data_IF_573304575309
#
_entry.id   IF_573304575309
#
_cell.length_a   1.000
_cell.length_b   1.000
_cell.length_c   1.000
_cell.angle_alpha   90.00
_cell.angle_beta   90.00
_cell.angle_gamma   90.00
#
_symmetry.space_group_name_H-M   'P 1'
#
loop_
_entity.id
_entity.type
_entity.pdbx_description
1 polymer ?
#
# COMPACT_ATOMS: atom_id res chain seq x y z
N UNK A 1 16.43 15.19 -6.82
CA UNK A 1 14.88 15.95 -6.29
C UNK A 1 14.42 15.90 -8.27
N UNK A 2 13.59 15.47 -8.13
CA UNK A 2 12.49 15.90 -9.30
C UNK A 2 12.32 17.37 -9.63
N UNK A 3 12.49 18.25 -10.17
CA UNK A 3 12.16 19.21 -10.48
C UNK A 3 10.79 19.53 -10.91
N UNK A 4 9.56 19.58 -10.14
CA UNK A 4 8.58 20.16 -10.40
C UNK A 4 8.01 21.40 -11.61
N UNK A 5 7.32 21.07 -12.31
CA UNK A 5 7.49 21.76 -13.44
C UNK A 5 6.99 23.22 -13.48
N UNK A 6 7.69 24.23 -13.72
CA UNK A 6 6.85 25.62 -13.10
C UNK A 6 5.39 25.60 -13.59
N UNK A 7 5.34 25.29 -15.00
CA UNK A 7 4.36 25.76 -16.03
C UNK A 7 2.74 25.24 -14.92
N UNK A 8 2.71 23.85 -14.14
CA UNK A 8 2.08 23.24 -13.41
C UNK A 8 1.78 23.69 -12.16
N UNK A 9 2.62 24.56 -11.78
CA UNK A 9 2.61 25.24 -10.26
C UNK A 9 2.12 26.41 -10.02
N UNK A 10 1.58 27.58 -11.51
CA UNK A 10 1.25 28.79 -11.48
C UNK A 10 0.52 29.56 -10.78
N UNK A 11 -0.60 28.09 -10.12
CA UNK A 11 -1.93 28.83 -8.98
C UNK A 11 -1.84 27.84 -7.83
N UNK A 12 -0.87 26.60 -7.75
CA UNK A 12 -0.87 25.74 -6.58
C UNK A 12 0.23 26.16 -5.93
N UNK A 13 0.23 26.53 -4.47
CA UNK A 13 1.12 26.83 -3.58
C UNK A 13 1.94 25.68 -3.70
N UNK A 14 3.12 25.44 -3.68
CA UNK A 14 4.33 24.34 -3.55
C UNK A 14 5.13 24.60 -2.72
N UNK A 15 5.29 23.29 -1.50
CA UNK A 15 5.82 23.50 -0.22
C UNK A 15 7.31 23.03 -0.13
N UNK A 16 8.32 23.03 -0.37
CA UNK A 16 9.33 22.20 -0.28
C UNK A 16 9.84 21.45 0.84
N UNK A 17 10.34 20.42 0.95
CA UNK A 17 10.88 19.50 1.67
C UNK A 17 11.27 20.68 3.17
N UNK A 18 11.86 21.32 2.25
CA UNK A 18 12.89 22.13 3.49
C UNK A 18 11.89 23.30 4.39
N UNK A 19 10.99 23.30 3.62
CA UNK A 19 9.72 24.26 4.30
C UNK A 19 9.29 23.48 5.42
N UNK A 20 8.67 22.11 4.71
CA UNK A 20 8.06 21.14 6.38
C UNK A 20 9.07 21.18 7.21
N UNK A 21 10.15 21.78 7.77
CA UNK A 21 10.70 21.76 8.84
C UNK A 21 10.86 23.05 9.32
N UNK A 22 10.19 24.13 9.32
CA UNK A 22 10.67 25.51 9.56
C UNK A 22 9.30 25.68 10.16
N UNK A 23 8.11 25.07 10.49
CA UNK A 23 6.74 25.55 11.01
C UNK A 23 5.85 24.55 11.59
N UNK A 24 5.51 24.85 13.05
CA UNK A 24 4.80 23.67 13.79
C UNK A 24 3.41 24.84 13.33
N UNK A 25 2.31 23.93 12.80
CA UNK A 25 1.16 24.67 12.55
C UNK A 25 0.12 24.94 13.77
N UNK A 26 0.47 26.65 13.32
CA UNK A 26 0.06 27.75 14.49
C UNK A 26 -1.62 27.31 15.09
N UNK A 27 -2.18 26.09 14.03
CA UNK A 27 -3.47 26.04 14.70
C UNK A 27 -3.81 24.48 14.84
N UNK A 28 -4.46 23.30 15.49
CA UNK A 28 -4.75 22.11 15.27
C UNK A 28 -5.98 22.16 14.44
N UNK A 29 -6.01 22.41 12.88
CA UNK A 29 -7.17 21.85 12.05
C UNK A 29 -8.41 20.95 12.23
N UNK A 30 -7.00 19.80 12.68
CA UNK A 30 -7.92 18.40 12.83
C UNK A 30 -9.01 18.88 13.84
N UNK A 31 -9.15 19.53 14.53
CA UNK A 31 -9.74 19.38 16.38
C UNK A 31 -11.24 20.20 15.79
N UNK A 32 -11.67 20.40 14.29
CA UNK A 32 -12.74 21.05 13.79
C UNK A 32 -13.22 20.11 12.92
N UNK A 33 -12.26 18.60 12.66
CA UNK A 33 -12.77 17.86 11.63
C UNK A 33 -13.77 16.92 12.12
N UNK A 34 -14.62 16.69 11.10
CA UNK A 34 -15.83 15.39 11.23
C UNK A 34 -15.87 14.35 10.63
N UNK A 35 -15.71 13.00 11.42
CA UNK A 35 -15.74 11.93 10.53
C UNK A 35 -16.48 11.87 9.24
N UNK A 36 -17.19 12.61 9.17
CA UNK A 36 -17.95 12.72 8.05
C UNK A 36 -17.47 13.66 6.38
N UNK A 37 -16.22 14.54 7.16
CA UNK A 37 -15.71 15.32 6.02
C UNK A 37 -14.75 14.41 5.18
N UNK A 38 -14.36 14.95 4.12
CA UNK A 38 -13.15 14.24 3.02
C UNK A 38 -12.16 14.00 3.51
N UNK A 39 -12.02 12.66 3.01
CA UNK A 39 -10.46 12.47 3.33
C UNK A 39 -9.76 12.40 1.89
N UNK A 40 -10.34 11.62 0.86
CA UNK A 40 -9.62 12.14 -0.41
C UNK A 40 -10.55 11.79 -1.18
N UNK A 41 -10.57 12.41 -2.79
CA UNK A 41 -11.17 11.96 -3.89
C UNK A 41 -10.34 11.34 -5.17
N UNK A 42 -10.96 10.63 -5.73
CA UNK A 42 -9.95 9.58 -6.90
C UNK A 42 -11.16 9.70 -8.07
N UNK A 43 -10.61 10.07 -9.07
CA UNK A 43 -11.06 10.30 -10.40
C UNK A 43 -11.11 8.68 -11.15
N UNK A 44 -12.27 8.57 -11.67
CA UNK A 44 -12.21 6.69 -12.43
C UNK A 44 -12.58 7.82 -13.67
N UNK A 45 -12.08 7.13 -14.59
CA UNK A 45 -12.68 6.54 -15.85
C UNK A 45 -14.19 6.48 -16.21
N UNK A 46 -15.04 7.41 -16.16
CA UNK A 46 -16.66 7.26 -17.01
C UNK A 46 -17.01 6.95 -17.95
N UNK A 47 -18.18 6.09 -17.66
CA UNK A 47 -18.83 5.92 -19.17
C UNK A 47 -18.73 6.30 -20.04
N UNK A 48 -18.92 7.42 -19.47
CA UNK A 48 -19.96 8.83 -20.46
C UNK A 48 -18.30 9.79 -21.19
N UNK A 49 -17.09 9.34 -20.81
CA UNK A 49 -16.22 10.08 -21.28
C UNK A 49 -15.20 11.21 -20.45
N UNK A 50 -16.55 11.56 -19.48
CA UNK A 50 -16.46 12.57 -18.56
C UNK A 50 -15.64 11.94 -16.70
N UNK A 51 -14.13 12.04 -16.17
CA UNK A 51 -13.79 11.64 -14.86
C UNK A 51 -14.78 11.77 -14.07
N UNK A 52 -15.59 11.08 -13.16
CA UNK A 52 -16.13 10.57 -11.88
C UNK A 52 -15.22 11.10 -10.98
N UNK A 53 -15.21 11.80 -9.79
CA UNK A 53 -15.04 11.91 -8.74
C UNK A 53 -15.55 10.88 -7.88
N UNK A 54 -14.52 10.14 -7.18
CA UNK A 54 -15.46 8.98 -6.09
C UNK A 54 -14.91 9.97 -4.76
N UNK A 55 -15.34 10.27 -3.89
CA UNK A 55 -15.48 10.71 -2.44
C UNK A 55 -15.38 9.87 -1.32
N UNK A 56 -14.32 9.73 -0.61
CA UNK A 56 -13.79 8.76 0.39
C UNK A 56 -14.13 10.17 1.98
N UNK A 57 -15.05 9.56 2.60
CA UNK A 57 -14.72 10.10 3.78
C UNK A 57 -13.89 9.43 4.74
N UNK A 58 -13.67 10.28 6.27
CA UNK A 58 -12.63 9.94 6.98
C UNK A 58 -13.21 8.16 7.52
N UNK A 59 -14.37 8.61 8.13
CA UNK A 59 -15.75 7.24 8.72
C UNK A 59 -15.20 6.28 7.93
N UNK A 60 -15.38 6.22 6.22
CA UNK A 60 -15.08 5.10 5.56
C UNK A 60 -14.06 4.36 5.66
N UNK A 61 -12.76 5.16 6.02
CA UNK A 61 -11.41 4.69 5.98
C UNK A 61 -10.75 3.95 7.50
N UNK A 62 -11.75 4.29 8.40
CA UNK A 62 -11.87 4.07 10.14
C UNK A 62 -12.44 2.35 10.08
N UNK A 63 -13.75 3.08 9.29
CA UNK A 63 -14.70 1.32 9.12
C UNK A 63 -13.64 -0.09 8.73
N UNK A 64 -13.51 0.65 6.94
CA UNK A 64 -12.27 -0.30 6.93
C UNK A 64 -11.62 -0.65 7.62
N UNK A 65 -10.83 -0.20 7.79
CA UNK A 65 -9.18 -0.43 9.24
C UNK A 65 -10.10 -1.36 10.14
N UNK A 66 -11.00 -0.92 10.80
CA UNK A 66 -11.39 -1.75 12.21
C UNK A 66 -12.20 -2.96 11.28
N UNK A 67 -12.40 -3.23 10.14
CA UNK A 67 -13.43 -4.16 9.93
C UNK A 67 -11.51 -5.33 9.21
N UNK A 68 -10.93 -4.78 8.86
CA UNK A 68 -9.41 -5.35 8.69
C UNK A 68 -9.23 -6.03 10.36
N UNK A 69 -8.71 -5.19 11.22
CA UNK A 69 -8.52 -5.56 12.36
C UNK A 69 -9.32 -6.67 12.96
N UNK A 70 -10.64 -6.60 12.82
CA UNK A 70 -11.76 -7.83 13.21
C UNK A 70 -11.46 -8.96 12.19
N UNK A 71 -11.10 -8.87 11.02
CA UNK A 71 -11.34 -9.96 10.37
C UNK A 71 -9.24 -10.69 10.36
N UNK A 72 -8.53 -10.07 10.82
CA UNK A 72 -7.48 -10.07 9.88
C UNK A 72 -6.27 -10.65 11.57
N UNK A 73 -7.10 -9.55 12.53
CA UNK A 73 -6.23 -9.65 13.71
C UNK A 73 -4.99 -9.47 13.63
N UNK A 74 -4.12 -8.49 13.03
CA UNK A 74 -3.08 -8.27 13.04
C UNK A 74 -2.04 -7.52 14.10
N UNK A 75 -1.32 -8.36 14.06
CA UNK A 75 -0.32 -7.62 15.98
C UNK A 75 0.28 -6.50 15.56
N UNK A 76 0.44 -5.60 17.05
CA UNK A 76 1.01 -4.79 17.13
C UNK A 76 2.43 -4.97 16.66
N UNK A 77 2.81 -3.42 15.64
CA UNK A 77 4.32 -3.62 15.03
C UNK A 77 4.38 -4.29 14.24
N UNK A 78 3.47 -4.87 13.21
CA UNK A 78 3.01 -5.15 11.91
C UNK A 78 3.69 -4.30 10.83
N UNK A 79 4.99 -5.03 10.14
CA UNK A 79 5.46 -4.59 9.11
C UNK A 79 4.97 -4.60 7.37
N UNK A 80 4.39 -4.04 7.00
CA UNK A 80 4.11 -3.75 5.68
C UNK A 80 4.84 -3.59 4.70
N UNK A 81 4.61 -4.33 3.68
CA UNK A 81 5.55 -4.19 2.42
C UNK A 81 4.55 -3.53 1.13
N UNK A 82 4.75 -1.86 1.07
CA UNK A 82 3.46 -1.83 0.47
C UNK A 82 4.21 -1.63 -0.77
N UNK A 83 3.32 -2.07 -2.08
CA UNK A 83 3.66 -2.26 -3.39
C UNK A 83 2.53 -1.02 -4.11
N UNK A 84 1.76 -0.70 -3.80
CA UNK A 84 0.80 0.14 -4.32
C UNK A 84 0.84 1.61 -4.56
N UNK A 85 1.34 2.29 -5.93
CA UNK A 85 1.41 3.97 -5.86
C UNK A 85 0.62 4.74 -5.09
N UNK A 86 1.00 5.69 -4.41
CA UNK A 86 0.28 6.40 -3.04
C UNK A 86 -0.72 7.41 -3.83
N UNK A 87 -0.61 7.54 -5.40
CA UNK A 87 -1.83 7.93 -5.87
C UNK A 87 -3.20 7.66 -6.47
N UNK A 88 -3.03 5.76 -5.78
CA UNK A 88 -4.08 4.78 -6.12
C UNK A 88 -4.55 4.29 -4.87
N UNK A 89 -6.08 4.24 -4.56
CA UNK A 89 -6.47 4.18 -3.54
C UNK A 89 -6.20 2.79 -2.95
N UNK A 90 -5.57 2.01 -3.41
CA UNK A 90 -5.65 0.27 -2.59
C UNK A 90 -4.20 0.82 -1.59
N UNK A 91 -3.52 2.14 -1.38
CA UNK A 91 -2.26 2.30 -1.06
C UNK A 91 -3.01 2.90 0.46
N UNK A 92 -4.13 3.23 1.14
CA UNK A 92 -4.78 3.63 2.04
C UNK A 92 -5.04 2.72 2.48
N UNK A 93 -5.14 1.26 2.35
CA UNK A 93 -5.35 -0.07 3.58
C UNK A 93 -3.87 0.39 4.60
N UNK A 94 -2.95 0.16 3.35
CA UNK A 94 -1.70 -0.13 4.09
C UNK A 94 -1.46 0.66 4.73
N UNK A 95 -1.16 2.24 4.80
CA UNK A 95 -1.29 3.60 5.48
C UNK A 95 -1.54 3.15 6.45
N UNK A 96 -3.38 3.28 6.30
CA UNK A 96 -3.90 3.47 7.54
C UNK A 96 -4.00 2.11 8.50
N UNK A 97 -3.30 1.19 7.83
CA UNK A 97 -3.46 -0.34 8.79
C UNK A 97 -2.02 -0.42 9.54
N UNK A 98 -1.04 0.14 8.69
CA UNK A 98 -0.14 0.08 9.50
C UNK A 98 0.05 1.67 10.66
N UNK A 99 -0.48 2.23 10.31
CA UNK A 99 -0.65 3.70 11.42
C UNK A 99 -1.66 2.65 12.62
N UNK A 100 -2.42 2.12 12.54
CA UNK A 100 -2.95 1.26 13.51
C UNK A 100 -2.95 0.91 14.37
N UNK A 101 -1.87 0.26 14.12
CA UNK A 101 -1.21 -1.20 14.36
C UNK A 101 0.42 -0.64 15.08
N UNK A 102 0.67 0.84 15.18
CA UNK A 102 1.70 1.40 16.01
C UNK A 102 3.04 0.73 14.79
N UNK A 103 2.79 0.03 13.70
CA UNK A 103 3.46 -0.87 12.79
C UNK A 103 4.67 0.30 11.61
N UNK A 104 5.65 -0.54 11.14
CA UNK A 104 5.89 0.20 9.67
C UNK A 104 5.58 -0.11 8.84
N UNK A 105 5.47 1.09 7.89
CA UNK A 105 5.34 0.93 6.09
C UNK A 105 6.95 1.22 5.35
N UNK A 106 7.26 -0.15 4.80
CA UNK A 106 8.42 -0.13 4.03
C UNK A 106 7.86 0.05 2.69
N UNK A 107 8.29 1.19 1.91
CA UNK A 107 7.98 1.70 0.09
C UNK A 107 8.77 0.65 -0.60
N UNK A 108 8.06 0.01 -1.55
CA UNK A 108 8.97 -1.11 -2.26
C UNK A 108 8.54 -0.26 -3.17
N UNK A 109 9.89 0.15 -3.86
CA UNK A 109 10.07 1.00 -5.82
C UNK A 109 9.84 -0.21 -6.22
N UNK A 110 8.69 0.74 -6.88
CA UNK A 110 8.54 -0.51 -8.37
C UNK A 110 9.76 -0.83 -9.32
N UNK A 111 10.74 -0.68 -9.36
CA UNK A 111 11.65 -1.45 -9.66
C UNK A 111 11.82 -2.48 -9.55
N UNK A 112 12.18 -2.41 -7.83
CA UNK A 112 12.45 -3.98 -7.15
C UNK A 112 11.66 -4.88 -8.11
N UNK A 113 10.42 -4.74 -8.56
CA UNK A 113 9.81 -6.05 -9.01
C UNK A 113 9.58 -6.78 -10.42
N UNK A 114 11.11 -5.86 -11.14
CA UNK A 114 11.71 -6.44 -12.40
C UNK A 114 13.06 -7.46 -11.74
N UNK A 115 13.82 -7.51 -10.29
CA UNK A 115 14.58 -7.80 -9.62
C UNK A 115 14.35 -8.76 -8.66
N UNK A 116 13.48 -9.65 -9.00
CA UNK A 116 13.16 -10.87 -7.75
C UNK A 116 14.07 -10.79 -6.72
N UNK A 117 15.56 -10.93 -6.39
CA UNK A 117 16.42 -11.29 -5.50
C UNK A 117 16.36 -10.02 -5.27
N UNK A 118 16.59 -8.73 -5.71
CA UNK A 118 16.82 -7.77 -4.82
C UNK A 118 15.43 -7.30 -4.13
N UNK A 119 14.01 -7.41 -4.44
CA UNK A 119 12.97 -7.60 -3.62
C UNK A 119 13.05 -8.21 -2.81
N UNK A 120 13.43 -9.82 -2.73
CA UNK A 120 13.19 -10.65 -1.42
C UNK A 120 14.16 -10.28 -0.58
N UNK A 121 15.64 -9.95 -0.87
CA UNK A 121 16.60 -9.21 0.12
C UNK A 121 15.77 -7.97 1.16
N UNK A 122 15.31 -7.45 0.02
CA UNK A 122 14.73 -5.84 0.70
C UNK A 122 13.19 -6.11 1.56
N UNK A 123 12.30 -7.19 1.85
CA UNK A 123 11.74 -7.98 2.39
C UNK A 123 12.05 -8.63 3.79
N UNK A 124 13.49 -9.16 3.54
CA UNK A 124 14.37 -9.56 4.54
C UNK A 124 14.80 -8.73 5.54
N UNK A 125 15.40 -8.23 5.09
CA UNK A 125 16.30 -6.98 5.75
C UNK A 125 15.31 -6.01 6.27
N UNK A 126 13.96 -5.75 6.00
CA UNK A 126 12.93 -4.83 6.52
C UNK A 126 12.25 -5.91 7.32
N UNK A 127 12.26 -7.30 7.71
CA UNK A 127 11.52 -7.96 8.35
C UNK A 127 10.00 -7.53 7.69
N UNK A 128 9.96 -7.81 6.58
CA UNK A 128 8.66 -7.18 6.01
C UNK A 128 7.44 -8.49 6.63
N UNK A 129 6.43 -8.61 7.45
CA UNK A 129 5.88 -10.17 7.40
C UNK A 129 4.43 -9.74 6.81
N UNK A 130 3.86 -8.36 6.38
CA UNK A 130 2.38 -8.48 5.83
C UNK A 130 2.45 -7.63 4.26
N UNK A 131 1.95 -8.37 3.74
CA UNK A 131 1.70 -7.77 1.99
C UNK A 131 0.61 -7.82 1.44
N UNK A 132 0.08 -6.26 0.85
CA UNK A 132 -1.28 -6.31 0.27
C UNK A 132 -1.01 -6.21 -1.03
N UNK A 133 -1.22 -7.14 -1.79
CA UNK A 133 0.14 -6.81 -3.49
C UNK A 133 -1.35 -7.41 -4.72
N UNK A 134 -0.81 -6.44 -5.49
CA UNK A 134 -2.18 -6.77 -6.94
C UNK A 134 -1.69 -8.32 -7.60
N UNK A 135 -2.77 -9.00 -7.80
CA UNK A 135 -1.87 -10.22 -8.45
C UNK A 135 -1.12 -10.31 -9.43
N UNK A 136 -0.79 -9.00 -10.12
CA UNK A 136 0.08 -8.99 -11.37
C UNK A 136 1.37 -9.10 -10.26
N UNK A 137 1.70 -8.75 -9.45
CA UNK A 137 3.00 -8.84 -8.54
C UNK A 137 2.83 -9.90 -8.49
N UNK A 138 2.29 -10.59 -7.66
CA UNK A 138 2.64 -11.78 -7.15
C UNK A 138 3.24 -13.10 -8.46
N UNK A 139 1.83 -12.55 -9.81
CA UNK A 139 2.55 -13.57 -10.84
C UNK A 139 4.05 -12.89 -11.06
N UNK A 140 4.55 -12.04 -11.32
CA UNK A 140 5.85 -11.69 -11.71
C UNK A 140 6.76 -12.44 -10.79
N UNK A 141 7.08 -12.35 -9.60
CA UNK A 141 7.79 -13.47 -8.74
C UNK A 141 7.95 -15.04 -8.92
N UNK A 142 6.60 -15.17 -9.15
CA UNK A 142 6.43 -16.93 -9.58
C UNK A 142 6.62 -17.06 -11.34
N UNK A 143 6.65 -16.03 -12.26
CA UNK A 143 7.40 -16.58 -13.55
C UNK A 143 8.64 -16.59 -13.54
N UNK A 144 9.31 -15.47 -12.76
CA UNK A 144 11.12 -15.42 -12.79
C UNK A 144 11.46 -16.08 -12.22
N UNK A 145 10.68 -17.12 -11.28
CA UNK A 145 11.16 -18.23 -10.60
C UNK A 145 11.95 -17.94 -8.95
N UNK A 146 11.82 -16.40 -8.62
CA UNK A 146 12.14 -15.94 -7.48
C UNK A 146 12.60 -17.05 -6.38
N UNK A 147 11.89 -17.99 -6.26
CA UNK A 147 11.97 -18.50 -4.82
C UNK A 147 13.26 -19.86 -4.86
N UNK A 148 13.62 -19.85 -6.37
CA UNK A 148 15.19 -20.65 -6.35
C UNK A 148 16.20 -20.38 -5.43
N UNK A 149 16.85 -19.26 -5.12
CA UNK A 149 18.15 -18.34 -4.97
C UNK A 149 17.47 -17.68 -3.47
N UNK A 150 16.18 -16.91 -3.29
CA UNK A 150 16.34 -16.55 -2.06
C UNK A 150 14.47 -16.87 -1.57
N UNK A 151 14.16 -17.43 -0.15
CA UNK A 151 12.62 -16.61 0.22
C UNK A 151 12.43 -15.97 1.14
N UNK A 152 11.06 -15.28 1.37
CA UNK A 152 10.48 -14.72 2.16
C UNK A 152 11.02 -15.23 3.50
N UNK A 153 11.73 -15.02 4.71
CA UNK A 153 11.43 -15.27 5.63
C UNK A 153 10.65 -14.81 6.90
N UNK A 154 9.89 -13.64 6.62
CA UNK A 154 9.34 -13.43 7.80
C UNK A 154 8.01 -12.89 7.30
N UNK A 155 7.33 -13.40 6.09
CA UNK A 155 6.31 -13.23 5.56
C UNK A 155 4.98 -13.95 6.24
N UNK A 156 3.55 -13.62 7.16
CA UNK A 156 3.18 -13.82 8.00
C UNK A 156 1.29 -13.61 6.67
N UNK A 157 1.65 -13.13 6.62
CA UNK A 157 0.37 -12.51 5.26
C UNK A 157 0.18 -11.86 4.39
N UNK A 158 0.19 -12.57 3.50
CA UNK A 158 0.09 -12.50 2.02
C UNK A 158 -1.58 -12.64 1.24
N UNK A 159 -1.76 -11.00 1.06
CA UNK A 159 -2.79 -10.68 0.87
C UNK A 159 -3.20 -10.08 -0.58
N UNK A 160 -3.70 -10.28 -1.51
CA UNK A 160 -4.09 -9.90 -2.97
C UNK A 160 -5.58 -9.54 -3.39
N UNK A 161 -5.74 -9.01 -4.62
CA UNK A 161 -6.91 -8.41 -5.14
C UNK A 161 -6.61 -7.78 -6.33
N UNK A 162 -7.22 -7.56 -7.16
CA UNK A 162 -7.02 -6.89 -8.78
C UNK A 162 -7.71 -7.88 -9.53
N UNK A 163 -7.41 -8.75 -9.28
CA UNK A 163 -7.49 -10.14 -10.95
C UNK A 163 -7.78 -11.28 -10.07
N UNK A 164 -8.23 -12.35 -11.21
CA UNK A 164 -8.29 -13.78 -10.53
C UNK A 164 -6.54 -14.51 -10.50
N UNK A 165 -6.53 -14.75 -9.39
CA UNK A 165 -5.20 -15.60 -8.56
C UNK A 165 -5.20 -16.77 -9.49
N UNK A 166 -4.24 -16.92 -10.08
CA UNK A 166 -4.22 -18.27 -10.88
C UNK A 166 -3.65 -19.59 -10.07
N UNK A 167 -4.30 -20.61 -10.37
CA UNK A 167 -3.69 -21.60 -9.33
C UNK A 167 -1.88 -22.05 -9.37
N UNK A 168 -1.63 -21.81 -9.88
CA UNK A 168 -0.14 -22.57 -9.89
C UNK A 168 0.45 -20.94 -9.34
N UNK A 169 0.42 -20.10 -9.93
CA UNK A 169 0.93 -18.93 -9.26
C UNK A 169 0.91 -18.73 -7.42
N UNK A 170 -0.12 -19.15 -7.08
CA UNK A 170 -1.02 -19.34 -5.41
C UNK A 170 -0.01 -20.95 -4.80
N UNK A 171 -0.12 -21.59 -5.90
CA UNK A 171 0.78 -23.06 -5.55
C UNK A 171 2.52 -22.83 -5.21
N UNK A 172 2.73 -21.86 -5.96
CA UNK A 172 4.29 -21.68 -6.28
C UNK A 172 4.30 -20.97 -4.64
N UNK A 173 3.79 -19.97 -4.52
CA UNK A 173 3.78 -18.69 -3.27
C UNK A 173 4.00 -19.74 -1.98
N UNK A 174 2.82 -20.67 -1.92
CA UNK A 174 2.52 -21.55 -0.73
C UNK A 174 3.36 -22.65 -0.39
N UNK A 175 4.07 -23.04 -1.43
CA UNK A 175 5.19 -23.47 -1.37
C UNK A 175 6.58 -22.87 -0.90
N UNK A 176 6.53 -22.17 -1.22
CA UNK A 176 7.91 -21.20 -0.93
C UNK A 176 7.50 -20.30 -0.03
N UNK A 177 6.77 -20.29 0.87
CA UNK A 177 6.47 -19.51 2.70
C UNK A 177 5.00 -20.16 2.95
N UNK A 178 5.20 -21.36 3.35
CA UNK A 178 4.23 -22.13 4.00
C UNK A 178 3.29 -21.90 5.18
N UNK A 179 4.16 -21.30 6.21
CA UNK A 179 3.56 -20.39 7.33
C UNK A 179 2.73 -19.41 6.64
N UNK A 180 2.72 -18.65 6.00
CA UNK A 180 1.81 -17.25 5.82
C UNK A 180 0.54 -18.04 5.22
N UNK A 181 -0.70 -17.16 5.95
CA UNK A 181 -1.70 -17.01 5.69
C UNK A 181 -1.84 -16.31 4.31
N UNK A 182 -2.92 -16.89 3.67
CA UNK A 182 -2.99 -16.45 2.22
C UNK A 182 -4.82 -16.04 2.16
N UNK A 183 -4.89 -14.72 1.67
CA UNK A 183 -6.15 -14.04 1.82
C UNK A 183 -6.58 -13.43 0.42
N UNK A 184 -7.61 -14.17 -0.39
CA UNK A 184 -7.75 -13.25 -1.51
C UNK A 184 -9.44 -12.05 -1.11
N UNK A 185 -8.63 -10.90 -1.83
CA UNK A 185 -9.89 -10.31 -1.02
C UNK A 185 -10.63 -9.70 -1.74
N UNK A 186 -10.85 -9.82 -2.99
CA UNK A 186 -11.83 -9.95 -3.92
C UNK A 186 -12.77 -10.65 -4.11
#
# INVERSE_FOLDING_TARGET
>A
GASIDAELTQDIPVISQQELHTEAPAAAPWKQRKDTDLLYVIFTSGSTGEPKGVSICHRSVIDMVEQFMHAFAFADGTVWGNQAPFDFDVSVKDIFLSLRVGGRLEILEKKLFSFPKLLLERLNERSVDTIVWAVPALKILARLHAFQTLRPLYLKNIMFSGEVMPPKTLQYWMQAVPQARFVNLY
#
